data_IF_412853347054
#
_entry.id   IF_412853347054
#
_cell.length_a   1.000
_cell.length_b   1.000
_cell.length_c   1.000
_cell.angle_alpha   90.00
_cell.angle_beta   90.00
_cell.angle_gamma   90.00
#
_symmetry.space_group_name_H-M   'P 1'
#
loop_
_entity.id
_entity.type
_entity.pdbx_description
1 polymer ?
#
# COMPACT_ATOMS: atom_id res chain seq x y z
N UNK A 1 -6.61 -44.40 6.92
CA UNK A 1 -7.14 -45.46 7.16
C UNK A 1 -7.95 -45.01 8.74
N UNK A 2 -7.14 -44.25 9.67
CA UNK A 2 -7.61 -44.25 11.74
C UNK A 2 -9.09 -43.30 11.24
N UNK A 3 -8.84 -42.31 10.64
CA UNK A 3 -10.46 -41.65 10.45
C UNK A 3 -11.65 -42.71 10.35
N UNK A 4 -11.61 -43.24 8.97
CA UNK A 4 -12.37 -44.13 8.95
C UNK A 4 -12.87 -44.92 9.47
N UNK A 5 -12.00 -45.91 10.54
CA UNK A 5 -12.35 -46.50 11.41
C UNK A 5 -13.29 -45.52 12.78
N UNK A 6 -12.90 -44.80 13.72
CA UNK A 6 -13.41 -43.83 13.81
C UNK A 6 -14.53 -43.45 14.04
N UNK A 7 -15.02 -42.80 12.74
CA UNK A 7 -15.94 -42.28 11.67
C UNK A 7 -17.18 -43.09 12.31
N UNK A 8 -16.80 -44.42 11.62
CA UNK A 8 -18.06 -45.88 11.62
C UNK A 8 -18.15 -46.15 13.53
N UNK A 9 -17.23 -46.29 14.32
CA UNK A 9 -16.94 -46.54 15.90
C UNK A 9 -18.51 -45.40 16.44
N UNK A 10 -18.04 -44.38 15.92
CA UNK A 10 -18.70 -43.26 16.77
C UNK A 10 -20.07 -42.57 16.24
N UNK A 11 -20.49 -43.74 14.65
CA UNK A 11 -21.79 -43.67 14.41
C UNK A 11 -21.69 -42.81 13.32
N UNK A 12 -21.59 -42.93 11.97
CA UNK A 12 -21.48 -42.67 10.73
C UNK A 12 -22.53 -41.59 10.18
N UNK A 13 -22.04 -40.00 10.56
CA UNK A 13 -23.05 -39.18 10.85
C UNK A 13 -23.60 -38.11 11.85
N UNK A 14 -23.27 -38.55 13.03
CA UNK A 14 -23.61 -37.94 14.03
C UNK A 14 -22.54 -36.87 14.64
N UNK A 15 -21.37 -37.33 14.43
CA UNK A 15 -20.25 -36.36 14.46
C UNK A 15 -19.18 -36.26 13.46
N UNK A 16 -18.57 -34.88 12.88
CA UNK A 16 -17.54 -34.37 12.39
C UNK A 16 -16.48 -34.48 12.59
N UNK A 17 -15.88 -36.00 12.17
CA UNK A 17 -14.11 -36.05 12.37
C UNK A 17 -13.62 -35.92 11.62
N UNK A 18 -12.42 -34.76 12.38
CA UNK A 18 -11.58 -34.10 11.45
C UNK A 18 -9.84 -34.30 11.85
N UNK A 19 -9.64 -35.12 11.14
CA UNK A 19 -7.83 -35.46 11.40
C UNK A 19 -7.05 -33.87 12.13
N UNK A 20 -5.89 -34.01 12.41
CA UNK A 20 -5.42 -32.77 13.27
C UNK A 20 -4.80 -31.83 12.19
N UNK A 21 -4.18 -32.58 10.96
CA UNK A 21 -3.98 -32.01 9.72
C UNK A 21 -5.21 -31.40 8.87
N UNK A 22 -6.38 -31.83 8.79
CA UNK A 22 -7.45 -31.30 8.19
C UNK A 22 -7.97 -30.02 9.28
N UNK A 23 -8.30 -30.35 10.32
CA UNK A 23 -8.74 -29.27 11.80
C UNK A 23 -7.21 -27.59 11.37
N UNK A 24 -6.15 -28.15 11.20
CA UNK A 24 -5.02 -27.33 11.13
C UNK A 24 -5.08 -26.59 9.92
N UNK A 25 -5.83 -27.33 8.57
CA UNK A 25 -6.40 -26.51 6.97
C UNK A 25 -7.04 -26.10 7.11
N UNK A 26 -8.38 -26.33 8.14
CA UNK A 26 -9.54 -25.55 7.56
C UNK A 26 -9.22 -24.39 8.76
N UNK A 27 -8.89 -24.57 10.09
CA UNK A 27 -8.23 -23.26 10.73
C UNK A 27 -7.96 -22.07 10.14
N UNK A 28 -6.22 -22.98 8.94
CA UNK A 28 -5.71 -21.64 8.76
C UNK A 28 -6.29 -21.41 7.13
N UNK A 29 -7.17 -21.53 6.68
CA UNK A 29 -8.22 -21.51 5.61
C UNK A 29 -9.46 -20.82 6.07
N UNK A 30 -10.17 -20.90 7.51
CA UNK A 30 -10.67 -19.72 7.78
C UNK A 30 -10.15 -18.70 8.25
N UNK A 31 -8.56 -18.35 8.75
CA UNK A 31 -8.12 -17.58 9.31
C UNK A 31 -7.10 -16.83 7.88
N UNK A 32 -7.29 -17.30 6.72
CA UNK A 32 -6.71 -16.58 6.04
C UNK A 32 -7.84 -16.14 4.84
N UNK A 33 -8.85 -16.41 4.73
CA UNK A 33 -10.19 -15.82 4.71
C UNK A 33 -10.53 -14.33 5.62
N UNK A 34 -10.75 -14.49 6.75
CA UNK A 34 -11.13 -13.37 7.34
C UNK A 34 -9.54 -12.52 7.10
N UNK A 35 -8.47 -12.66 6.75
CA UNK A 35 -7.53 -11.61 6.46
C UNK A 35 -7.24 -11.23 5.18
N UNK A 36 -7.64 -12.72 4.59
CA UNK A 36 -8.01 -11.82 2.83
C UNK A 36 -9.16 -10.25 2.88
N UNK A 37 -10.34 -10.49 3.54
CA UNK A 37 -11.46 -9.33 4.27
C UNK A 37 -10.71 -8.65 4.26
N UNK A 38 -10.44 -8.50 5.92
CA UNK A 38 -9.54 -7.44 6.26
C UNK A 38 -8.34 -6.73 5.32
N UNK A 39 -7.49 -7.43 4.37
CA UNK A 39 -6.52 -6.97 3.48
C UNK A 39 -7.21 -5.85 2.32
N UNK A 40 -8.36 -6.71 1.81
CA UNK A 40 -9.16 -5.89 0.80
C UNK A 40 -9.99 -4.99 1.19
N UNK A 41 -10.11 -4.36 2.25
CA UNK A 41 -11.28 -3.53 3.09
C UNK A 41 -9.78 -2.10 3.00
N UNK A 42 -8.84 -2.80 3.25
CA UNK A 42 -7.66 -1.87 3.88
C UNK A 42 -7.07 -1.68 2.76
N UNK A 43 -7.03 -2.16 1.71
CA UNK A 43 -6.72 -1.87 0.05
C UNK A 43 -7.88 -0.69 -0.05
N UNK A 44 -8.58 -1.16 0.04
CA UNK A 44 -10.30 -0.39 -0.49
C UNK A 44 -9.87 1.29 -0.06
N UNK A 45 -9.25 1.33 1.67
CA UNK A 45 -9.17 2.85 2.49
C UNK A 45 -7.58 3.31 1.83
N UNK A 46 -6.71 2.30 1.12
CA UNK A 46 -5.46 3.05 0.98
C UNK A 46 -5.57 3.52 -0.77
N UNK A 47 -6.86 3.13 -1.64
CA UNK A 47 -7.41 3.54 -2.88
C UNK A 47 -7.56 5.01 -2.67
N UNK A 48 -9.03 5.18 -1.19
CA UNK A 48 -9.30 6.61 -0.98
C UNK A 48 -8.53 7.53 -0.65
N UNK A 49 -7.40 6.80 -0.01
CA UNK A 49 -5.78 7.99 0.61
C UNK A 49 -5.57 8.36 -0.45
N UNK A 50 -4.81 7.60 -1.68
CA UNK A 50 -4.34 8.04 -2.75
C UNK A 50 -5.05 9.36 -3.78
N UNK A 51 -6.43 9.03 -3.95
CA UNK A 51 -6.93 9.95 -4.38
C UNK A 51 -7.17 11.03 -4.05
N UNK A 52 -7.55 10.83 -2.37
CA UNK A 52 -7.88 12.65 -1.35
C UNK A 52 -6.04 12.43 -1.86
N UNK A 53 -4.82 12.15 -1.30
CA UNK A 53 -3.60 12.51 -1.88
C UNK A 53 -3.42 13.44 -3.00
N UNK A 54 -4.09 12.65 -4.68
CA UNK A 54 -4.21 13.23 -5.80
C UNK A 54 -4.85 14.36 -6.11
N UNK A 55 -5.81 14.63 -5.40
CA UNK A 55 -6.73 16.12 -5.09
C UNK A 55 -5.97 17.21 -4.15
N UNK A 56 -5.12 16.77 -3.39
CA UNK A 56 -4.21 17.39 -2.62
C UNK A 56 -3.07 18.09 -3.23
N UNK A 57 -2.09 16.66 -3.90
CA UNK A 57 -1.10 17.57 -5.14
C UNK A 57 -1.54 18.49 -6.18
N UNK A 58 -2.59 17.72 -7.08
CA UNK A 58 -3.13 18.54 -7.96
C UNK A 58 -3.75 20.01 -7.46
N UNK A 59 -4.02 20.55 -6.75
CA UNK A 59 -4.51 21.47 -6.24
C UNK A 59 -3.48 22.66 -5.82
N UNK A 60 -2.31 22.14 -4.72
CA UNK A 60 -0.92 22.88 -4.80
C UNK A 60 -0.35 23.37 -5.97
N UNK A 61 -0.09 22.19 -6.87
CA UNK A 61 0.64 22.06 -8.28
C UNK A 61 0.03 23.36 -9.10
N UNK A 62 -1.45 23.12 -9.34
CA UNK A 62 -2.27 24.23 -9.62
C UNK A 62 -2.21 25.94 -9.43
N UNK A 63 -2.04 25.55 -7.89
CA UNK A 63 -1.70 27.05 -7.20
C UNK A 63 -0.34 27.50 -7.38
N UNK A 64 0.82 26.69 -7.58
CA UNK A 64 1.94 27.01 -7.86
C UNK A 64 2.11 27.66 -9.11
N UNK A 65 1.31 26.68 -10.17
CA UNK A 65 1.84 27.23 -11.69
C UNK A 65 1.29 28.68 -11.84
N UNK A 66 -0.16 28.70 -11.36
CA UNK A 66 -0.67 30.02 -11.31
C UNK A 66 0.60 31.25 -10.93
N UNK A 67 0.59 31.08 -9.77
CA UNK A 67 1.77 31.99 -9.20
C UNK A 67 3.03 32.52 -10.08
N UNK A 68 3.85 31.39 -10.40
CA UNK A 68 4.87 31.34 -11.49
C UNK A 68 4.43 31.76 -12.84
N UNK A 69 3.34 31.77 -12.91
CA UNK A 69 2.24 32.02 -15.04
C UNK A 69 3.28 33.53 -15.11
N UNK A 70 3.24 34.27 -14.25
CA UNK A 70 3.71 35.92 -14.64
C UNK A 70 5.46 35.66 -15.12
N UNK A 71 5.67 34.92 -14.15
CA UNK A 71 7.29 34.74 -14.35
C UNK A 71 7.65 34.12 -15.05
N UNK A 72 7.36 33.13 -15.79
CA UNK A 72 7.17 32.10 -16.91
C UNK A 72 6.50 33.12 -18.09
N UNK A 73 6.00 33.73 -18.07
CA UNK A 73 5.47 35.05 -19.09
C UNK A 73 6.88 36.16 -19.43
N UNK A 74 7.56 35.99 -18.68
CA UNK A 74 8.71 37.47 -18.19
C UNK A 74 9.80 36.72 -19.20
N UNK A 75 10.01 35.07 -18.40
CA UNK A 75 11.10 34.36 -19.05
C UNK A 75 10.94 33.84 -20.82
N UNK A 76 9.56 34.03 -21.13
CA UNK A 76 9.30 33.89 -22.90
C UNK A 76 9.38 35.15 -23.32
N UNK A 77 9.54 36.45 -22.56
CA UNK A 77 9.59 37.72 -23.55
C UNK A 77 11.01 38.02 -23.69
N UNK A 78 11.71 37.45 -22.41
CA UNK A 78 13.41 37.14 -22.63
C UNK A 78 13.94 36.17 -23.80
N UNK A 79 12.81 35.12 -24.95
CA UNK A 79 13.27 34.39 -25.11
C UNK A 79 13.79 33.02 -24.63
N UNK A 80 13.06 32.85 -23.27
CA UNK A 80 12.89 31.29 -23.36
C UNK A 80 11.98 30.35 -24.07
N UNK A 81 12.58 29.18 -24.36
CA UNK A 81 11.85 28.22 -24.83
C UNK A 81 10.68 27.57 -24.20
N UNK A 82 9.49 27.48 -24.54
CA UNK A 82 8.59 26.29 -24.15
C UNK A 82 8.68 25.20 -23.41
N UNK A 83 9.54 24.25 -23.77
CA UNK A 83 10.42 23.31 -23.50
C UNK A 83 11.54 23.19 -22.40
N UNK A 84 12.03 24.28 -22.04
CA UNK A 84 13.18 24.60 -20.55
C UNK A 84 11.89 25.31 -19.85
N UNK A 85 10.73 25.27 -19.82
CA UNK A 85 9.71 25.64 -18.83
C UNK A 85 9.43 24.31 -18.24
N UNK A 86 8.65 23.53 -19.30
CA UNK A 86 7.95 22.16 -18.83
C UNK A 86 9.15 21.44 -18.32
N UNK A 87 10.59 21.01 -18.90
CA UNK A 87 11.81 20.57 -18.37
C UNK A 87 11.86 20.47 -16.79
N UNK A 88 11.74 21.98 -16.52
CA UNK A 88 12.08 22.36 -14.63
C UNK A 88 11.13 21.96 -14.08
N UNK A 89 9.32 22.11 -14.79
CA UNK A 89 8.42 21.43 -13.51
C UNK A 89 8.45 20.34 -13.73
N UNK A 90 8.57 19.86 -14.57
CA UNK A 90 8.93 18.01 -13.95
C UNK A 90 9.86 17.68 -13.83
N UNK A 91 11.10 18.41 -13.64
CA UNK A 91 12.34 17.90 -12.72
C UNK A 91 12.24 18.14 -11.80
N UNK A 92 11.46 19.01 -11.22
CA UNK A 92 10.78 19.47 -9.70
C UNK A 92 9.60 18.66 -9.41
N UNK A 93 8.78 18.29 -9.91
CA UNK A 93 7.97 17.16 -10.18
C UNK A 93 8.57 16.02 -9.65
N UNK A 94 9.36 15.52 -10.61
CA UNK A 94 10.13 14.36 -10.36
C UNK A 94 11.25 14.18 -9.06
N UNK A 95 12.02 15.12 -8.26
CA UNK A 95 12.17 15.56 -7.52
C UNK A 95 11.40 15.10 -5.86
N UNK A 96 10.16 15.98 -6.42
CA UNK A 96 9.27 15.72 -5.07
C UNK A 96 8.58 14.74 -4.94
N UNK A 97 8.10 14.04 -6.36
CA UNK A 97 7.88 12.63 -6.39
C UNK A 97 8.75 11.41 -5.47
N UNK A 98 9.95 11.62 -5.85
CA UNK A 98 10.95 11.00 -5.19
C UNK A 98 11.17 11.22 -3.58
N UNK A 99 11.24 12.47 -3.28
CA UNK A 99 11.33 12.65 -2.10
C UNK A 99 10.09 12.44 -0.89
N UNK A 100 9.04 12.36 -1.41
CA UNK A 100 7.70 12.19 -1.29
C UNK A 100 7.27 10.56 -0.97
N UNK A 101 7.92 9.83 -2.19
CA UNK A 101 7.64 8.33 -1.90
C UNK A 101 8.46 7.55 -1.13
N UNK A 102 9.69 8.48 -1.13
CA UNK A 102 10.99 8.10 -0.21
C UNK A 102 10.48 7.88 1.95
N UNK A 103 10.22 9.47 1.74
CA UNK A 103 9.46 9.84 2.87
C UNK A 103 8.43 8.69 3.17
N UNK A 104 7.65 8.32 2.51
CA UNK A 104 5.94 8.21 2.69
C UNK A 104 6.23 6.56 3.21
N UNK A 105 7.18 5.73 1.98
CA UNK A 105 7.61 4.25 2.35
C UNK A 105 8.35 4.00 3.64
N UNK A 106 9.46 4.99 4.18
CA UNK A 106 10.15 4.84 5.04
C UNK A 106 8.98 5.06 6.17
N UNK A 107 8.20 5.77 6.08
CA UNK A 107 7.03 5.51 7.53
C UNK A 107 6.03 5.05 7.46
N UNK A 108 5.70 4.57 6.79
CA UNK A 108 4.87 3.15 6.63
C UNK A 108 5.47 1.97 6.88
N UNK A 109 6.57 1.36 6.61
CA UNK A 109 7.69 0.76 7.00
C UNK A 109 7.92 1.05 8.81
N UNK A 110 8.47 2.25 9.21
CA UNK A 110 8.30 2.50 10.44
C UNK A 110 6.88 1.70 10.83
N UNK A 111 5.89 2.46 10.71
CA UNK A 111 4.87 2.26 11.25
C UNK A 111 4.44 0.95 11.65
N UNK A 112 4.43 0.21 10.31
CA UNK A 112 4.11 -1.27 10.12
C UNK A 112 5.42 -2.13 11.50
N UNK A 113 6.47 -1.69 11.21
CA UNK A 113 7.19 -2.25 12.45
C UNK A 113 6.51 -1.83 13.97
N UNK A 114 6.54 -0.50 14.08
CA UNK A 114 5.63 -0.19 15.22
C UNK A 114 4.73 -1.08 16.07
N UNK A 115 3.61 -1.41 14.60
CA UNK A 115 2.44 -1.85 15.57
C UNK A 115 2.70 -3.59 15.29
N UNK A 116 3.37 -3.75 14.62
CA UNK A 116 3.96 -5.58 15.35
C UNK A 116 4.46 -5.56 16.46
N UNK A 117 5.17 -4.35 16.57
CA UNK A 117 6.09 -4.48 18.04
C UNK A 117 4.91 -4.71 19.27
N UNK A 118 3.84 -3.28 19.06
CA UNK A 118 2.84 -3.55 19.59
C UNK A 118 1.94 -4.33 20.45
N UNK A 119 1.69 -5.29 19.00
CA UNK A 119 0.73 -6.40 18.93
C UNK A 119 1.63 -7.25 19.52
N UNK A 120 2.89 -7.14 18.95
CA UNK A 120 3.76 -8.69 19.95
C UNK A 120 3.38 -8.33 21.78
N UNK A 121 3.65 -6.95 21.70
CA UNK A 121 3.41 -7.18 23.37
C UNK A 121 2.14 -7.20 24.28
N UNK A 122 0.79 -6.98 23.71
CA UNK A 122 -0.38 -7.26 24.30
C UNK A 122 -0.39 -9.69 23.69
N UNK A 123 0.70 -10.07 23.91
CA UNK A 123 0.54 -11.39 23.81
C UNK A 123 0.47 -11.87 22.70
N UNK A 124 -0.30 -11.28 21.64
CA UNK A 124 -0.34 -12.14 19.98
C UNK A 124 0.96 -11.56 19.54
N UNK A 125 1.74 -13.30 19.64
CA UNK A 125 2.97 -13.78 18.97
C UNK A 125 2.46 -14.14 17.41
N UNK A 126 2.05 -13.11 16.79
CA UNK A 126 1.79 -13.59 14.90
C UNK A 126 3.18 -14.49 14.61
N UNK A 127 3.21 -15.35 14.76
CA UNK A 127 4.53 -15.99 14.11
C UNK A 127 5.04 -15.24 13.23
N UNK A 128 6.12 -14.76 12.98
CA UNK A 128 6.48 -13.99 11.73
C UNK A 128 6.47 -14.30 10.81
N UNK A 129 5.57 -14.51 10.03
CA UNK A 129 5.08 -14.48 8.05
C UNK A 129 5.87 -12.92 8.42
N UNK A 130 7.53 -13.42 8.11
CA UNK A 130 8.10 -11.90 8.11
C UNK A 130 7.87 -11.00 7.32
N UNK A 131 7.45 -9.71 7.91
CA UNK A 131 7.60 -8.56 7.05
C UNK A 131 7.89 -8.78 5.68
N UNK A 132 6.35 -9.16 4.92
CA UNK A 132 7.03 -9.20 3.45
C UNK A 132 6.79 -8.17 2.54
N UNK A 133 7.97 -7.33 2.92
CA UNK A 133 8.34 -6.21 2.21
C UNK A 133 8.88 -7.03 0.95
N UNK A 134 8.11 -7.46 -0.43
CA UNK A 134 8.51 -8.24 -1.54
C UNK A 134 8.42 -6.78 -2.05
N UNK A 135 9.23 -6.97 -3.14
CA UNK A 135 9.99 -5.85 -4.29
C UNK A 135 8.27 -5.36 -5.17
N UNK A 136 7.10 -5.70 -4.87
CA UNK A 136 6.27 -5.38 -4.70
C UNK A 136 5.35 -4.03 -4.02
N UNK A 137 6.14 -3.98 -2.59
CA UNK A 137 5.82 -2.45 -1.85
C UNK A 137 6.33 -1.72 -2.38
N UNK A 138 7.98 -1.61 -2.51
CA UNK A 138 8.61 -0.26 -2.62
C UNK A 138 8.07 0.27 -4.29
N UNK A 139 8.12 -0.88 -5.67
CA UNK A 139 7.66 -0.59 -6.72
C UNK A 139 6.39 -0.05 -6.45
N UNK A 140 5.04 -0.63 -5.96
CA UNK A 140 3.91 0.19 -6.02
C UNK A 140 4.06 1.42 -5.62
N UNK A 141 4.95 1.78 -4.28
CA UNK A 141 4.57 3.04 -3.87
C UNK A 141 5.17 4.14 -4.91
N UNK A 142 6.56 3.93 -5.02
CA UNK A 142 6.86 4.76 -6.55
C UNK A 142 6.52 4.91 -7.38
N UNK A 143 6.09 3.78 -8.07
CA UNK A 143 4.98 4.16 -9.63
C UNK A 143 3.65 5.15 -8.94
N UNK A 144 3.43 5.43 -7.74
CA UNK A 144 1.51 5.58 -7.38
C UNK A 144 2.65 6.75 -7.28
N UNK A 145 3.19 7.22 -6.28
CA UNK A 145 4.13 8.53 -5.94
C UNK A 145 4.67 9.26 -6.84
N UNK A 146 5.36 9.02 -7.93
CA UNK A 146 6.00 9.61 -8.73
C UNK A 146 5.15 9.71 -9.94
N UNK A 147 3.65 9.17 -10.36
CA UNK A 147 3.06 8.71 -11.90
C UNK A 147 2.03 9.76 -11.39
N UNK A 148 1.26 10.11 -9.35
CA UNK A 148 0.47 10.90 -9.20
C UNK A 148 1.34 12.60 -9.80
N UNK A 149 2.47 12.46 -9.16
CA UNK A 149 3.18 13.93 -8.64
C UNK A 149 3.44 14.24 -10.22
N UNK A 150 3.41 13.58 -11.58
CA UNK A 150 3.70 13.46 -12.85
C UNK A 150 2.63 14.13 -13.62
N UNK A 151 1.49 13.01 -13.06
CA UNK A 151 -0.10 13.58 -13.69
C UNK A 151 -0.17 15.23 -13.28
N UNK A 152 -0.09 15.44 -12.31
CA UNK A 152 -0.29 16.57 -11.66
C UNK A 152 0.73 18.20 -12.00
N UNK A 153 1.76 17.81 -12.35
CA UNK A 153 2.42 18.92 -12.97
C UNK A 153 2.09 19.05 -14.70
#
# INVERSE_FOLDING_TARGET
ELKRRVAVAVGAGAYDVRTAAEQAKSAAANLGGFLKVIKYVMLGFAGIAVLVGVFLIVNTFSMLIAQRTRELGLLRALGADREQVRRSVLTEALLLGLAGSTAGLAAGIGLAAGLMRLVGAFGVRLATAGMVIGWVTPVAAYAVGIGVTFLAA
#
